data_IF_646886685143
#
_entry.id   IF_646886685143
#
_cell.length_a   1.000
_cell.length_b   1.000
_cell.length_c   1.000
_cell.angle_alpha   90.00
_cell.angle_beta   90.00
_cell.angle_gamma   90.00
#
_symmetry.space_group_name_H-M   'P 1'
#
loop_
_entity.id
_entity.type
_entity.pdbx_description
1 polymer ?
#
# COMPACT_ATOMS: atom_id res chain seq x y z
N UNK A 1 -1.55 -17.25 -46.02
CA UNK A 1 -2.59 -18.60 -45.64
C UNK A 1 -4.14 -18.11 -44.48
N UNK A 2 -4.91 -18.15 -44.49
CA UNK A 2 -5.70 -17.58 -43.36
C UNK A 2 -6.25 -19.11 -42.56
N UNK A 3 -5.94 -19.08 -41.49
CA UNK A 3 -6.63 -20.13 -40.61
C UNK A 3 -7.21 -19.62 -39.48
N UNK A 4 -8.83 -18.79 -39.66
CA UNK A 4 -9.43 -18.57 -38.23
C UNK A 4 -9.78 -20.14 -37.43
N UNK A 5 -9.88 -19.95 -35.95
CA UNK A 5 -10.50 -20.87 -35.24
C UNK A 5 -11.77 -20.16 -34.18
N UNK A 6 -12.50 -21.00 -35.09
CA UNK A 6 -13.73 -20.50 -34.17
C UNK A 6 -13.80 -21.08 -32.65
N UNK A 7 -14.17 -20.45 -31.75
CA UNK A 7 -14.45 -21.03 -30.48
C UNK A 7 -15.91 -20.86 -30.24
N UNK A 8 -16.82 -22.16 -29.98
CA UNK A 8 -18.23 -22.27 -29.83
C UNK A 8 -18.33 -22.40 -28.24
N UNK A 9 -19.65 -21.14 -28.05
CA UNK A 9 -20.17 -21.23 -26.83
C UNK A 9 -21.31 -22.60 -26.75
N UNK A 10 -21.64 -23.12 -25.62
CA UNK A 10 -22.24 -24.01 -25.22
C UNK A 10 -23.08 -23.75 -24.19
N UNK A 11 -24.28 -23.19 -24.50
CA UNK A 11 -25.11 -22.76 -23.15
C UNK A 11 -26.01 -24.26 -23.24
N UNK A 12 -25.86 -24.33 -21.42
CA UNK A 12 -27.42 -25.14 -21.10
C UNK A 12 -28.23 -24.75 -20.04
N UNK A 13 -29.52 -24.85 -21.21
CA UNK A 13 -30.64 -24.61 -20.38
C UNK A 13 -31.05 -26.05 -19.77
N UNK A 14 -31.56 -25.54 -18.24
CA UNK A 14 -32.03 -26.05 -17.36
C UNK A 14 -33.59 -26.09 -17.51
N UNK A 15 -34.59 -27.10 -17.99
CA UNK A 15 -35.71 -26.84 -17.48
C UNK A 15 -35.76 -27.75 -16.42
N UNK A 16 -36.86 -27.09 -15.28
CA UNK A 16 -37.40 -27.39 -14.55
C UNK A 16 -38.83 -27.64 -14.87
N UNK A 17 -39.13 -28.64 -14.59
CA UNK A 17 -41.19 -29.25 -14.53
C UNK A 17 -41.53 -29.16 -13.19
N UNK A 18 -42.96 -28.09 -13.24
CA UNK A 18 -43.37 -28.08 -12.25
C UNK A 18 -44.80 -29.78 -11.49
N UNK A 19 -44.96 -30.01 -10.96
CA UNK A 19 -45.43 -30.56 -10.26
C UNK A 19 -46.63 -30.62 -9.38
N UNK A 20 -47.77 -30.65 -10.58
CA UNK A 20 -49.43 -30.02 -9.72
C UNK A 20 -49.81 -31.06 -8.55
N UNK A 21 -50.26 -31.28 -8.06
CA UNK A 21 -50.94 -31.98 -6.92
C UNK A 21 -51.93 -31.61 -6.35
N UNK A 22 -53.18 -32.00 -7.29
CA UNK A 22 -54.74 -31.87 -6.83
C UNK A 22 -54.98 -32.20 -5.33
N UNK A 23 -55.91 -31.28 -4.68
CA UNK A 23 -56.51 -31.75 -3.54
C UNK A 23 -58.61 -31.68 -3.71
N UNK A 24 -57.85 -33.30 -3.54
CA UNK A 24 -59.98 -33.72 -3.62
C UNK A 24 -60.49 -32.75 -2.22
N UNK A 25 -61.83 -32.30 -2.84
CA UNK A 25 -62.79 -31.79 -1.61
C UNK A 25 -63.40 -33.11 -0.73
N UNK A 26 -63.81 -32.77 0.97
CA UNK A 26 -64.50 -33.43 1.42
C UNK A 26 -65.20 -32.34 2.11
N UNK A 27 -66.41 -33.13 2.22
CA UNK A 27 -67.54 -32.39 3.16
C UNK A 27 -67.66 -32.24 4.55
N UNK A 28 -67.76 -30.97 5.24
CA UNK A 28 -67.39 -31.41 6.75
C UNK A 28 -69.42 -31.17 7.41
N UNK A 29 -69.53 -32.41 8.13
CA UNK A 29 -70.59 -32.44 8.77
C UNK A 29 -70.55 -31.73 10.24
N UNK A 30 -71.23 -30.76 10.26
CA UNK A 30 -70.58 -30.78 11.98
C UNK A 30 -72.16 -31.08 13.23
N UNK A 31 -71.67 -31.48 14.09
CA UNK A 31 -72.43 -31.16 15.66
C UNK A 31 -72.00 -30.36 16.28
N UNK A 32 -73.19 -29.47 16.77
CA UNK A 32 -73.75 -28.68 17.44
C UNK A 32 -73.22 -28.61 18.75
N UNK A 33 -72.52 -28.21 19.72
CA UNK A 33 -72.67 -28.39 21.19
C UNK A 33 -72.86 -27.05 21.51
N UNK A 34 -73.26 -26.83 23.16
CA UNK A 34 -73.79 -25.59 23.60
C UNK A 34 -72.33 -24.75 23.95
N UNK A 35 -72.49 -23.63 23.80
CA UNK A 35 -71.74 -22.24 24.24
C UNK A 35 -72.12 -22.38 25.45
N UNK A 36 -70.87 -22.41 26.06
CA UNK A 36 -70.30 -21.80 27.78
C UNK A 36 -69.84 -20.53 27.46
N UNK A 37 -70.59 -19.91 28.59
CA UNK A 37 -69.72 -18.33 28.50
C UNK A 37 -68.94 -18.46 29.53
N UNK A 38 -67.31 -18.20 28.21
CA UNK A 38 -66.25 -17.99 29.23
C UNK A 38 -66.13 -16.61 29.42
N UNK A 39 -66.00 -16.16 30.88
CA UNK A 39 -65.57 -14.74 31.39
C UNK A 39 -64.39 -14.68 30.64
N UNK A 40 -64.43 -13.12 30.47
CA UNK A 40 -62.60 -12.16 29.49
C UNK A 40 -61.79 -12.35 30.87
N UNK A 41 -60.77 -13.24 30.67
CA UNK A 41 -59.47 -12.86 31.33
C UNK A 41 -58.99 -11.27 30.91
N UNK A 42 -58.58 -10.47 31.48
CA UNK A 42 -58.14 -9.31 31.41
C UNK A 42 -56.45 -9.94 30.30
N UNK A 43 -56.24 -8.90 29.38
CA UNK A 43 -55.60 -8.73 28.01
C UNK A 43 -54.25 -8.56 28.82
N UNK A 44 -52.65 -9.50 28.79
CA UNK A 44 -51.95 -8.60 29.83
C UNK A 44 -51.77 -7.52 28.87
N UNK A 45 -50.75 -6.48 30.09
CA UNK A 45 -50.58 -5.00 29.18
C UNK A 45 -49.19 -5.56 28.47
N UNK A 46 -48.91 -5.01 26.99
CA UNK A 46 -47.89 -5.01 26.41
C UNK A 46 -46.73 -4.68 27.18
N UNK A 47 -45.55 -5.28 27.77
CA UNK A 47 -44.43 -4.63 28.28
C UNK A 47 -43.85 -4.21 27.55
N UNK A 48 -42.94 -2.92 27.63
CA UNK A 48 -42.36 -2.09 26.83
C UNK A 48 -41.28 -2.96 26.37
N UNK A 49 -41.02 -3.24 25.20
CA UNK A 49 -39.70 -3.67 24.67
C UNK A 49 -38.39 -2.68 24.66
N UNK A 50 -37.34 -3.68 25.38
CA UNK A 50 -36.06 -2.54 25.60
C UNK A 50 -35.61 -2.01 24.46
N UNK A 51 -35.83 -0.76 23.89
CA UNK A 51 -34.95 0.25 23.43
C UNK A 51 -33.66 -0.71 22.96
N UNK A 52 -33.23 -0.63 21.61
CA UNK A 52 -31.78 -1.59 21.77
C UNK A 52 -30.46 -0.29 22.22
N UNK A 53 -29.51 -1.14 22.66
CA UNK A 53 -28.59 -0.23 23.19
C UNK A 53 -27.56 0.14 22.41
N UNK A 54 -27.39 1.71 21.96
CA UNK A 54 -26.18 1.91 20.83
C UNK A 54 -25.50 0.88 20.85
N UNK A 55 -25.02 0.32 19.55
CA UNK A 55 -23.34 -0.41 19.62
C UNK A 55 -22.74 0.71 19.39
N UNK A 56 -21.80 1.05 20.28
CA UNK A 56 -20.29 1.81 19.99
C UNK A 56 -20.08 2.19 18.59
N UNK A 57 -19.48 3.13 18.23
CA UNK A 57 -19.18 3.12 17.44
C UNK A 57 -17.70 3.06 17.15
N UNK A 58 -17.29 1.97 15.86
CA UNK A 58 -15.55 1.68 15.91
C UNK A 58 -14.90 2.99 15.91
N UNK A 59 -13.64 3.03 17.18
CA UNK A 59 -13.01 3.97 17.08
C UNK A 59 -12.53 4.47 15.34
N UNK A 60 -11.96 5.07 14.97
CA UNK A 60 -11.40 5.63 13.80
C UNK A 60 -9.85 4.88 13.63
N UNK A 61 -9.63 4.09 12.82
CA UNK A 61 -7.87 4.07 12.70
C UNK A 61 -7.18 5.20 12.45
N UNK A 62 -5.68 4.35 12.86
CA UNK A 62 -4.90 5.79 13.06
C UNK A 62 -4.37 6.52 11.72
N UNK A 63 -4.70 5.99 11.15
CA UNK A 63 -4.15 6.31 9.11
C UNK A 63 -5.76 6.70 8.37
N UNK A 64 -7.24 6.45 9.04
CA UNK A 64 -8.41 6.90 8.37
C UNK A 64 -7.86 7.57 7.68
N UNK A 65 -8.20 8.26 6.61
CA UNK A 65 -8.20 9.02 5.71
C UNK A 65 -7.03 9.67 5.12
N UNK A 66 -5.78 9.00 5.78
CA UNK A 66 -4.42 9.53 5.52
C UNK A 66 -4.43 8.40 3.97
N UNK A 67 -3.52 9.32 3.02
CA UNK A 67 -3.51 8.90 1.49
C UNK A 67 -1.66 8.93 1.01
N UNK A 68 -0.99 7.64 1.21
CA UNK A 68 0.41 7.29 1.02
C UNK A 68 0.93 6.38 -0.02
N UNK A 69 1.94 7.47 -0.85
CA UNK A 69 1.85 6.57 -2.24
C UNK A 69 3.69 5.79 -1.66
N UNK A 70 3.57 4.45 -1.44
CA UNK A 70 4.68 3.85 -1.32
C UNK A 70 5.26 3.63 -3.02
N UNK A 71 6.47 3.71 -3.09
CA UNK A 71 7.17 3.54 -4.44
C UNK A 71 8.48 2.51 -4.40
N UNK A 72 8.22 1.20 -4.69
CA UNK A 72 9.44 0.35 -4.66
C UNK A 72 10.33 1.27 -5.77
N UNK A 73 11.47 1.19 -5.42
CA UNK A 73 12.63 1.83 -6.54
C UNK A 73 13.15 0.59 -7.50
N UNK A 74 13.07 1.39 -8.29
CA UNK A 74 13.55 0.36 -9.62
C UNK A 74 12.22 -0.26 -10.25
N UNK A 75 13.03 -1.05 -11.47
CA UNK A 75 12.25 -2.57 -12.10
C UNK A 75 12.99 -2.95 -13.14
N UNK A 76 12.65 -4.06 -13.53
CA UNK A 76 13.46 -4.53 -15.04
C UNK A 76 13.18 -3.84 -15.98
N UNK A 77 14.10 -3.01 -16.15
CA UNK A 77 14.06 -2.46 -17.90
C UNK A 77 14.17 -3.05 -18.70
N UNK A 78 12.21 -3.00 -20.07
CA UNK A 78 11.86 -3.86 -20.85
C UNK A 78 13.23 -3.11 -21.73
N UNK A 79 13.34 -4.33 -23.01
CA UNK A 79 14.12 -3.92 -23.96
C UNK A 79 14.24 -2.72 -25.07
N UNK A 80 12.63 -2.32 -24.65
CA UNK A 80 12.57 -1.50 -26.08
C UNK A 80 12.88 -0.01 -24.68
N UNK A 81 12.98 0.09 -23.43
CA UNK A 81 13.22 1.20 -22.66
C UNK A 81 14.84 1.68 -22.08
N UNK A 82 15.69 0.82 -23.03
CA UNK A 82 16.75 0.32 -23.21
C UNK A 82 17.08 2.01 -23.89
N UNK A 83 18.53 2.65 -23.13
CA UNK A 83 18.74 4.16 -23.73
C UNK A 83 17.92 5.36 -23.31
N UNK A 84 16.55 5.10 -22.76
CA UNK A 84 15.99 6.08 -23.00
C UNK A 84 16.15 7.21 -21.52
N UNK A 85 16.07 8.78 -21.46
CA UNK A 85 16.86 9.29 -20.80
C UNK A 85 15.29 10.18 -20.53
N UNK A 86 15.64 10.75 -19.02
CA UNK A 86 14.51 11.61 -18.50
C UNK A 86 15.50 12.77 -18.16
N UNK A 87 14.29 13.88 -17.68
CA UNK A 87 14.81 15.05 -16.83
C UNK A 87 14.96 15.03 -15.01
N UNK A 88 16.50 15.35 -15.08
CA UNK A 88 16.19 14.99 -13.95
C UNK A 88 15.70 16.38 -12.69
N UNK A 89 14.93 17.41 -13.45
CA UNK A 89 14.87 18.53 -12.85
C UNK A 89 14.01 19.49 -13.67
N UNK A 90 12.61 19.86 -13.33
CA UNK A 90 12.10 20.41 -14.14
C UNK A 90 12.64 22.09 -14.70
N UNK A 91 13.55 22.13 -13.81
CA UNK A 91 14.40 23.43 -13.74
C UNK A 91 15.65 23.42 -14.11
N UNK A 92 16.15 22.73 -15.31
CA UNK A 92 17.49 22.06 -15.73
C UNK A 92 17.09 21.08 -16.98
N UNK A 93 17.98 21.40 -17.93
CA UNK A 93 17.91 20.36 -19.24
C UNK A 93 18.86 19.34 -19.19
N UNK A 94 19.55 19.06 -17.96
CA UNK A 94 20.01 17.77 -17.67
C UNK A 94 19.35 16.85 -17.60
N UNK A 95 19.69 15.63 -17.86
CA UNK A 95 18.96 14.47 -18.04
C UNK A 95 19.79 12.75 -17.18
N UNK A 96 19.16 12.12 -17.11
CA UNK A 96 19.64 10.95 -16.34
C UNK A 96 19.11 9.62 -17.21
N UNK A 97 19.80 8.68 -17.18
CA UNK A 97 19.05 7.23 -17.51
C UNK A 97 17.55 7.24 -17.21
N UNK A 98 16.74 6.59 -18.02
CA UNK A 98 15.01 6.68 -18.03
C UNK A 98 15.44 5.28 -16.27
N UNK A 99 15.90 4.52 -17.27
CA UNK A 99 15.84 3.01 -16.35
C UNK A 99 16.82 2.79 -15.66
N UNK A 100 17.26 2.19 -14.92
CA UNK A 100 18.26 1.96 -13.58
C UNK A 100 18.12 0.46 -12.88
N UNK A 101 18.98 -0.36 -13.21
CA UNK A 101 18.52 -1.54 -12.40
C UNK A 101 18.83 -1.96 -10.85
N UNK A 102 19.37 -0.57 -10.02
CA UNK A 102 19.70 -0.82 -8.92
C UNK A 102 21.06 -1.28 -8.54
N UNK A 103 21.21 -2.11 -7.65
CA UNK A 103 22.06 -2.12 -6.97
C UNK A 103 22.06 -3.99 -7.09
N UNK A 104 22.72 -4.93 -6.42
CA UNK A 104 22.25 -6.67 -6.23
C UNK A 104 23.38 -6.92 -5.33
N UNK A 105 22.49 -7.92 -4.70
CA UNK A 105 23.20 -8.47 -3.42
C UNK A 105 23.50 -9.80 -4.04
N UNK A 106 23.50 -10.69 -3.28
CA UNK A 106 24.50 -12.16 -3.53
C UNK A 106 23.27 -12.94 -4.36
N UNK A 107 21.87 -13.22 -3.75
CA UNK A 107 20.84 -13.82 -4.59
C UNK A 107 20.01 -12.92 -4.79
N UNK A 108 19.75 -11.86 -4.58
CA UNK A 108 18.48 -10.48 -4.94
C UNK A 108 18.99 -9.56 -5.68
N UNK A 109 18.10 -8.73 -6.62
CA UNK A 109 18.33 -7.63 -7.21
C UNK A 109 18.00 -6.51 -6.19
N UNK A 110 18.20 -5.43 -5.83
CA UNK A 110 17.69 -4.41 -5.33
C UNK A 110 16.00 -3.96 -6.00
N UNK A 111 15.61 -4.04 -6.65
CA UNK A 111 14.64 -4.13 -7.42
C UNK A 111 13.55 -4.68 -7.04
N UNK A 112 14.19 -6.32 -7.19
CA UNK A 112 12.95 -7.44 -5.81
C UNK A 112 12.77 -7.55 -4.24
N UNK A 113 13.78 -6.96 -4.14
CA UNK A 113 14.14 -6.21 -2.48
C UNK A 113 13.10 -5.36 -2.22
N UNK A 114 13.08 -4.29 -2.82
CA UNK A 114 12.17 -3.31 -2.79
C UNK A 114 10.76 -3.39 -3.05
N UNK A 115 10.20 -4.59 -4.38
CA UNK A 115 9.14 -4.81 -4.27
C UNK A 115 8.41 -5.10 -3.35
N UNK A 116 9.08 -6.41 -2.81
CA UNK A 116 9.05 -7.12 -1.42
C UNK A 116 8.77 -6.62 -0.13
N UNK A 117 9.57 -5.69 0.11
CA UNK A 117 9.52 -4.78 1.30
C UNK A 117 8.45 -3.51 0.81
N UNK A 118 8.34 -3.28 -0.24
CA UNK A 118 7.16 -2.48 -0.54
C UNK A 118 5.82 -2.70 -0.81
N UNK A 119 5.44 -4.05 -0.68
CA UNK A 119 3.89 -4.56 -0.87
C UNK A 119 3.93 -5.23 0.68
N UNK A 120 4.82 -5.46 1.43
CA UNK A 120 4.32 -6.00 3.07
C UNK A 120 4.41 -4.25 3.89
N UNK A 121 4.86 -3.37 3.44
CA UNK A 121 4.71 -1.60 4.20
C UNK A 121 3.42 -1.30 3.58
N UNK A 122 3.35 -1.85 2.62
CA UNK A 122 1.55 -1.47 1.64
C UNK A 122 0.74 -1.28 3.07
N UNK A 123 0.58 -3.34 2.84
CA UNK A 123 -0.25 -4.22 3.74
C UNK A 123 -0.36 -4.00 5.04
N UNK A 124 0.55 -3.47 5.98
CA UNK A 124 1.19 -3.02 7.12
C UNK A 124 -0.03 -1.22 7.57
N UNK A 125 0.07 -0.27 6.20
CA UNK A 125 -0.28 1.02 6.41
C UNK A 125 -2.12 0.99 6.01
N UNK A 126 -2.01 -0.63 4.59
CA UNK A 126 -3.52 -0.45 4.86
C UNK A 126 -4.35 -1.14 6.20
N UNK A 127 -3.57 -2.14 6.86
CA UNK A 127 -4.38 -2.46 8.45
C UNK A 127 -4.52 -1.05 9.43
N UNK A 128 -4.00 0.23 9.06
CA UNK A 128 -3.81 0.78 10.15
C UNK A 128 -5.15 2.15 9.17
N UNK A 129 -5.63 2.08 8.42
CA UNK A 129 -6.59 2.49 7.80
C UNK A 129 -6.17 3.42 6.64
N UNK A 130 -4.84 3.84 6.18
CA UNK A 130 -4.49 4.39 5.14
C UNK A 130 -4.80 3.89 3.56
N UNK A 131 -4.85 4.67 2.84
CA UNK A 131 -5.16 4.52 1.26
C UNK A 131 -3.74 4.44 1.19
N UNK A 132 -2.65 3.34 0.10
CA UNK A 132 -1.80 3.23 -0.48
C UNK A 132 -2.21 3.43 -1.91
N UNK A 133 -1.34 4.49 -2.25
CA UNK A 133 -1.07 4.01 -3.91
C UNK A 133 0.60 3.49 -4.65
N UNK A 134 0.81 2.93 -5.03
CA UNK A 134 1.96 2.12 -5.90
C UNK A 134 2.22 2.09 -7.25
N UNK A 135 3.15 2.77 -7.60
CA UNK A 135 3.46 3.26 -8.48
C UNK A 135 3.69 1.83 -9.52
N UNK A 136 4.33 0.84 -8.64
CA UNK A 136 4.42 -0.80 -9.36
C UNK A 136 3.92 -1.61 -8.06
N UNK A 137 3.29 -2.85 -8.55
CA UNK A 137 3.01 -4.12 -7.73
C UNK A 137 3.72 -5.19 -8.84
N UNK A 138 4.61 -4.80 -9.53
CA UNK A 138 4.78 -5.63 -10.11
C UNK A 138 6.96 -5.61 -10.70
N UNK A 139 7.65 -6.66 -11.12
CA UNK A 139 9.15 -6.28 -11.23
C UNK A 139 8.69 -5.80 -12.75
N UNK A 140 8.48 -6.50 -14.08
CA UNK A 140 8.54 -5.88 -15.26
C UNK A 140 7.63 -4.96 -15.30
N UNK A 141 7.79 -3.84 -15.87
CA UNK A 141 6.99 -2.14 -16.24
C UNK A 141 8.12 -1.45 -16.41
N UNK A 142 7.54 -0.91 -17.51
CA UNK A 142 8.01 0.16 -17.87
C UNK A 142 7.29 1.93 -17.43
N UNK A 143 7.92 2.18 -16.22
CA UNK A 143 7.45 3.80 -15.03
C UNK A 143 8.57 4.34 -15.27
N UNK A 144 8.92 5.72 -15.40
CA UNK A 144 10.01 6.47 -15.13
C UNK A 144 9.73 7.39 -13.71
N UNK A 145 10.46 8.14 -13.27
CA UNK A 145 11.16 8.87 -12.09
C UNK A 145 9.87 9.77 -12.18
N UNK A 146 9.39 10.57 -13.31
CA UNK A 146 8.47 11.39 -13.35
C UNK A 146 7.27 10.81 -13.75
N UNK A 147 7.15 10.23 -13.88
CA UNK A 147 5.62 9.26 -13.82
C UNK A 147 5.12 8.66 -12.37
N UNK A 148 6.02 8.43 -11.53
CA UNK A 148 6.08 7.84 -10.52
C UNK A 148 5.35 8.88 -9.17
N UNK A 149 6.18 10.52 -9.98
CA UNK A 149 5.44 11.70 -9.27
C UNK A 149 4.04 11.80 -9.17
N UNK A 150 3.86 11.61 -10.77
CA UNK A 150 2.43 12.02 -11.30
C UNK A 150 1.65 11.14 -10.92
N UNK A 151 1.76 9.76 -10.79
CA UNK A 151 0.59 8.77 -10.07
C UNK A 151 0.40 8.93 -8.38
N UNK A 152 1.59 9.59 -7.79
CA UNK A 152 1.64 10.08 -6.71
C UNK A 152 0.27 11.31 -6.32
N UNK A 153 0.82 12.21 -7.15
CA UNK A 153 0.10 13.38 -7.67
C UNK A 153 -1.38 13.25 -7.60
N UNK A 154 -1.86 12.49 -8.86
CA UNK A 154 -3.76 12.16 -9.25
C UNK A 154 -4.26 11.37 -8.18
N UNK A 155 -3.61 10.42 -7.66
CA UNK A 155 -3.93 9.76 -6.58
C UNK A 155 -4.22 10.70 -5.31
N UNK A 156 -3.54 12.16 -5.34
CA UNK A 156 -3.90 13.05 -4.11
C UNK A 156 -2.74 12.37 -2.49
N UNK A 157 -1.95 12.03 -2.84
CA UNK A 157 -1.39 11.24 -1.80
C UNK A 157 -0.22 12.83 -1.10
N UNK A 158 -0.70 12.83 0.42
CA UNK A 158 -0.31 13.61 1.23
C UNK A 158 1.22 13.66 1.15
N UNK A 159 1.85 12.46 1.15
CA UNK A 159 3.44 11.77 1.23
C UNK A 159 3.82 10.88 0.19
N UNK A 160 4.82 10.57 0.00
CA UNK A 160 5.80 9.82 -1.24
C UNK A 160 6.97 9.10 -0.32
N UNK A 161 6.77 7.40 -0.25
CA UNK A 161 8.02 7.06 0.37
C UNK A 161 8.54 6.17 -0.52
N UNK A 162 9.95 6.11 -0.94
CA UNK A 162 10.40 5.51 -2.12
C UNK A 162 11.49 4.20 -1.45
N UNK A 163 11.36 3.39 -1.60
CA UNK A 163 12.25 2.29 -1.07
C UNK A 163 13.33 1.97 -2.08
N UNK A 164 14.52 1.61 -1.63
CA UNK A 164 15.77 1.19 -1.71
C UNK A 164 16.55 0.84 -1.13
N UNK A 165 17.91 0.02 -1.60
CA UNK A 165 19.08 -0.48 -0.92
C UNK A 165 20.18 -0.20 -1.56
N UNK A 166 21.22 0.43 -0.91
CA UNK A 166 22.13 0.43 -1.01
C UNK A 166 23.39 0.09 -1.72
N UNK A 167 24.63 0.31 -2.39
CA UNK A 167 26.06 -0.51 -2.95
C UNK A 167 26.62 0.66 -2.56
N UNK A 168 27.55 0.53 -2.27
CA UNK A 168 29.28 0.86 -1.98
C UNK A 168 30.72 -0.05 -2.61
N UNK A 169 31.41 0.38 -3.38
CA UNK A 169 32.77 -0.65 -3.92
C UNK A 169 33.35 -0.98 -2.21
N UNK A 170 33.20 -0.27 -1.22
CA UNK A 170 33.84 -0.91 -0.03
C UNK A 170 32.35 -1.35 0.80
N UNK A 171 33.25 -2.81 0.60
CA UNK A 171 31.98 -3.98 1.75
C UNK A 171 31.73 -3.98 2.73
N UNK A 172 32.53 -2.65 3.50
CA UNK A 172 32.61 -2.94 5.09
C UNK A 172 31.64 -1.99 5.41
N UNK A 173 31.11 -0.51 4.10
CA UNK A 173 30.16 0.13 4.44
C UNK A 173 28.33 -0.27 4.85
N UNK A 174 27.72 -0.12 5.58
CA UNK A 174 26.62 -0.51 5.86
C UNK A 174 26.23 0.50 7.03
N UNK A 175 24.68 0.13 7.17
CA UNK A 175 23.81 0.83 8.11
C UNK A 175 22.73 1.89 7.01
N UNK A 176 21.78 2.18 7.67
CA UNK A 176 20.35 2.43 7.18
C UNK A 176 20.43 3.94 7.17
N UNK A 177 20.15 4.63 5.80
CA UNK A 177 20.37 6.19 5.92
C UNK A 177 19.08 6.60 4.97
N UNK A 178 17.99 7.78 5.05
CA UNK A 178 17.05 8.62 4.48
C UNK A 178 17.62 9.48 3.34
N UNK A 179 17.61 10.11 2.12
CA UNK A 179 17.86 10.34 1.51
C UNK A 179 16.33 11.41 1.08
N UNK A 180 16.99 13.02 1.33
CA UNK A 180 15.97 14.03 1.54
C UNK A 180 15.69 14.93 0.56
N UNK A 181 15.13 15.31 -0.16
CA UNK A 181 15.23 16.77 -1.30
C UNK A 181 15.94 17.86 -0.47
N UNK A 182 16.73 18.39 -1.49
CA UNK A 182 17.78 19.86 -1.27
C UNK A 182 17.08 21.05 -1.59
N UNK A 183 16.77 22.09 -1.09
CA UNK A 183 16.58 23.20 -1.96
C UNK A 183 15.13 23.38 -1.99
N UNK A 184 14.81 23.88 -2.74
CA UNK A 184 13.14 24.34 -3.43
C UNK A 184 13.32 24.16 -4.75
N UNK A 185 13.01 23.15 -4.99
CA UNK A 185 12.59 22.33 -6.46
C UNK A 185 11.28 22.46 -6.81
N UNK A 186 10.26 22.44 -6.42
CA UNK A 186 8.70 22.71 -7.27
C UNK A 186 8.45 23.88 -6.83
N UNK A 187 8.76 24.85 -5.60
CA UNK A 187 8.31 25.76 -4.90
C UNK A 187 8.05 25.92 -3.97
N UNK A 188 7.88 24.68 -3.16
CA UNK A 188 7.29 25.25 -1.56
C UNK A 188 8.41 24.93 -0.40
N UNK A 189 9.30 25.77 0.32
CA UNK A 189 10.01 25.23 1.23
C UNK A 189 9.10 24.30 2.13
N UNK A 190 8.31 24.29 2.75
CA UNK A 190 7.28 23.25 3.62
C UNK A 190 7.35 22.33 3.07
N UNK A 191 7.72 21.51 1.55
CA UNK A 191 7.52 20.42 1.13
C UNK A 191 9.03 19.72 1.77
N UNK A 192 10.27 20.67 1.42
CA UNK A 192 11.58 19.93 2.02
C UNK A 192 11.70 19.83 3.42
N UNK A 193 10.79 21.08 4.17
CA UNK A 193 10.84 20.66 6.07
C UNK A 193 10.51 19.52 6.24
N UNK A 194 9.05 19.66 5.54
CA UNK A 194 8.03 17.66 6.00
C UNK A 194 9.14 16.97 5.69
N UNK A 195 9.76 16.82 4.44
CA UNK A 195 10.68 15.47 3.89
C UNK A 195 11.68 15.10 4.50
N UNK A 196 12.50 16.33 5.19
CA UNK A 196 13.65 16.22 6.65
C UNK A 196 12.53 16.15 7.87
N UNK A 197 11.61 16.24 8.06
CA UNK A 197 11.12 15.63 9.87
C UNK A 197 10.50 14.51 9.30
N UNK A 198 9.50 13.60 8.35
CA UNK A 198 9.48 12.85 7.92
C UNK A 198 10.92 11.83 7.96
N UNK A 199 12.14 12.01 7.44
CA UNK A 199 13.38 11.60 7.01
C UNK A 199 13.79 11.18 8.41
N UNK A 200 13.97 12.17 9.30
CA UNK A 200 14.89 12.03 10.10
C UNK A 200 13.97 11.13 11.64
N UNK A 201 12.64 11.23 11.33
CA UNK A 201 11.70 10.34 12.24
C UNK A 201 11.91 8.49 11.70
N UNK A 202 11.81 8.62 9.85
CA UNK A 202 12.44 7.16 9.69
C UNK A 202 13.16 6.40 9.77
N UNK A 203 14.34 7.26 9.63
CA UNK A 203 15.84 7.12 9.91
C UNK A 203 16.08 6.38 11.16
N UNK A 204 15.36 6.94 12.17
CA UNK A 204 15.42 7.01 13.59
C UNK A 204 15.25 5.66 14.16
N UNK A 205 13.83 5.51 13.36
CA UNK A 205 12.48 4.28 14.12
C UNK A 205 13.21 3.00 13.15
N UNK A 206 13.23 2.99 12.12
CA UNK A 206 13.99 1.64 11.03
C UNK A 206 15.28 1.73 11.93
N UNK A 207 16.54 2.40 12.19
CA UNK A 207 17.43 1.54 13.14
C UNK A 207 17.36 1.44 14.20
N UNK A 208 16.43 1.85 15.18
CA UNK A 208 15.81 1.41 16.49
C UNK A 208 15.31 -0.17 16.60
N UNK A 209 14.14 -0.31 15.01
CA UNK A 209 13.32 -1.67 15.56
C UNK A 209 14.65 -2.74 14.41
N UNK A 210 15.50 -2.62 13.53
CA UNK A 210 16.35 -3.51 13.22
C UNK A 210 17.73 -3.74 13.72
N UNK A 211 18.28 -2.31 14.75
CA UNK A 211 19.68 -2.48 15.57
C UNK A 211 20.75 -2.05 14.09
N UNK A 212 20.54 -1.34 13.20
CA UNK A 212 21.37 -0.99 12.07
C UNK A 212 21.81 -0.19 12.41
N UNK A 213 23.31 0.41 11.53
CA UNK A 213 23.49 1.81 12.21
C UNK A 213 22.71 3.19 11.63
N UNK A 214 22.34 3.91 12.59
CA UNK A 214 21.73 4.87 11.87
C UNK A 214 22.76 5.69 10.68
N UNK A 215 22.55 5.78 10.30
CA UNK A 215 23.58 7.07 8.81
C UNK A 215 22.43 8.54 8.59
N UNK A 216 21.78 8.84 9.49
CA UNK A 216 20.82 10.01 9.35
C UNK A 216 20.36 10.28 8.08
N UNK A 217 19.71 11.41 7.77
CA UNK A 217 19.28 12.04 6.54
C UNK A 217 20.36 12.16 5.18
N UNK A 218 20.45 12.27 4.40
CA UNK A 218 21.49 12.85 3.37
C UNK A 218 20.51 13.51 2.48
N UNK A 219 20.66 14.96 2.31
CA UNK A 219 19.73 15.99 0.90
C UNK A 219 20.58 15.60 0.08
N UNK A 220 19.47 15.36 -1.13
CA UNK A 220 19.82 15.19 -2.50
C UNK A 220 19.13 16.22 -3.65
N UNK A 221 20.10 16.81 -4.28
CA UNK A 221 19.25 17.76 -5.43
C UNK A 221 19.58 17.01 -6.92
N UNK A 222 19.70 15.97 -6.81
CA UNK A 222 19.79 15.28 -7.89
C UNK A 222 18.80 13.90 -8.16
N UNK A 223 17.79 13.79 -7.71
CA UNK A 223 16.81 12.74 -7.47
C UNK A 223 15.69 13.39 -8.27
N UNK A 224 14.96 12.46 -9.37
CA UNK A 224 13.81 12.75 -10.42
C UNK A 224 12.59 12.68 -9.01
N UNK A 225 12.89 11.79 -8.24
CA UNK A 225 11.79 11.79 -7.18
C UNK A 225 11.38 12.80 -6.77
N UNK A 226 12.60 13.48 -5.84
CA UNK A 226 12.38 14.90 -5.15
C UNK A 226 11.89 15.73 -6.14
N UNK A 227 12.68 16.28 -7.76
CA UNK A 227 12.78 17.34 -8.12
C UNK A 227 11.34 17.65 -8.85
N UNK A 228 10.83 16.70 -9.22
CA UNK A 228 9.45 16.44 -9.35
C UNK A 228 8.27 16.11 -8.76
N UNK A 229 8.75 16.29 -7.01
CA UNK A 229 7.69 15.96 -6.20
C UNK A 229 7.09 17.15 -6.06
N UNK A 230 5.56 17.24 -5.95
CA UNK A 230 4.76 18.16 -5.40
C UNK A 230 4.06 17.94 -3.98
N UNK A 231 4.84 17.17 -3.26
CA UNK A 231 4.65 16.43 -1.78
C UNK A 231 5.57 16.55 -0.97
N UNK A 232 5.51 16.34 0.25
CA UNK A 232 6.37 15.73 1.11
C UNK A 232 7.50 14.14 0.57
N UNK A 233 8.47 13.89 -0.10
CA UNK A 233 9.14 12.90 0.20
C UNK A 233 10.33 12.29 0.46
N UNK A 234 10.12 11.10 1.14
CA UNK A 234 11.64 10.32 1.19
C UNK A 234 12.10 9.30 0.50
N UNK A 235 13.52 8.82 0.61
CA UNK A 235 13.72 7.74 0.11
C UNK A 235 14.48 7.17 1.17
N UNK A 236 14.23 5.99 1.52
CA UNK A 236 14.97 5.09 2.53
C UNK A 236 15.86 3.83 2.01
N UNK A 237 17.36 4.10 2.18
CA UNK A 237 18.17 2.82 1.87
C UNK A 237 18.00 2.08 3.15
N UNK A 238 17.67 0.78 2.67
CA UNK A 238 17.33 -0.08 4.02
C UNK A 238 18.31 -0.89 4.67
N UNK A 239 19.51 -0.58 3.84
CA UNK A 239 20.88 -1.26 4.02
C UNK A 239 21.89 -1.43 2.49
N UNK A 240 23.42 -2.11 3.04
CA UNK A 240 23.91 -2.02 1.77
C UNK A 240 23.59 -3.19 1.44
N UNK A 241 23.12 -3.87 0.12
CA UNK A 241 23.05 -5.34 -0.78
C UNK A 241 24.54 -5.48 -1.15
N UNK A 242 25.93 -4.80 -0.97
CA UNK A 242 27.37 -5.09 -0.86
C UNK A 242 27.78 -5.49 0.16
N UNK A 243 27.29 -5.10 1.09
CA UNK A 243 28.12 -5.82 2.61
C UNK A 243 27.28 -6.94 2.68
N UNK A 244 28.47 -8.38 2.82
CA UNK A 244 27.43 -9.25 2.83
C UNK A 244 26.57 -9.66 4.16
N UNK A 245 26.44 -8.91 5.36
CA UNK A 245 26.34 -9.24 6.42
C UNK A 245 24.85 -8.79 6.27
N UNK A 246 24.72 -7.43 5.81
CA UNK A 246 23.24 -7.08 5.48
C UNK A 246 22.76 -7.51 4.89
N UNK A 247 23.09 -7.99 3.27
CA UNK A 247 22.57 -8.40 2.39
C UNK A 247 22.08 -10.13 2.91
N UNK A 248 22.63 -10.71 3.60
CA UNK A 248 21.92 -11.85 4.43
C UNK A 248 20.96 -11.20 5.34
N UNK A 249 20.73 -10.05 5.76
CA UNK A 249 19.84 -9.79 6.46
C UNK A 249 18.79 -9.66 6.22
N UNK A 250 18.94 -8.31 4.57
CA UNK A 250 17.79 -7.83 3.86
C UNK A 250 17.04 -9.15 3.18
N UNK A 251 17.55 -10.15 2.79
CA UNK A 251 17.37 -11.27 2.51
C UNK A 251 15.87 -12.09 3.36
N UNK A 252 16.20 -11.83 4.83
CA UNK A 252 14.97 -12.46 5.34
C UNK A 252 14.02 -11.57 5.98
N UNK A 253 12.67 -12.67 5.68
CA UNK A 253 11.35 -11.92 6.43
C UNK A 253 11.46 -11.27 7.94
N UNK A 254 11.53 -12.32 8.91
CA UNK A 254 12.61 -11.25 10.13
C UNK A 254 12.79 -9.89 9.69
N UNK A 255 14.19 -9.52 9.25
CA UNK A 255 14.84 -8.44 9.20
C UNK A 255 13.76 -6.99 7.98
N UNK A 256 12.91 -7.86 6.91
CA UNK A 256 12.12 -7.09 6.56
C UNK A 256 11.37 -6.29 7.00
N UNK A 257 10.49 -7.56 7.82
CA UNK A 257 9.57 -6.82 9.07
C UNK A 257 9.71 -5.94 9.61
N UNK A 258 11.00 -6.37 10.16
CA UNK A 258 11.47 -5.14 11.50
C UNK A 258 11.26 -3.44 10.62
N UNK A 259 12.01 -3.72 9.00
CA UNK A 259 12.11 -2.45 8.59
C UNK A 259 10.88 -2.00 8.40
N UNK A 260 9.88 -2.66 8.27
CA UNK A 260 8.49 -2.17 7.80
C UNK A 260 7.42 -1.89 9.23
N UNK A 261 8.20 -2.31 10.64
CA UNK A 261 8.08 -1.89 11.30
C UNK A 261 8.09 -0.84 12.27
N UNK A 262 9.36 -0.34 11.63
CA UNK A 262 10.61 1.23 11.64
C UNK A 262 9.63 1.78 10.80
N UNK A 263 9.01 1.71 9.41
CA UNK A 263 9.05 2.81 8.43
C UNK A 263 7.00 3.14 9.23
N UNK A 264 6.58 2.11 9.68
CA UNK A 264 5.17 2.45 9.79
C UNK A 264 5.25 3.00 11.48
N UNK A 265 6.27 3.30 12.19
CA UNK A 265 6.25 3.89 13.71
C UNK A 265 6.72 5.23 12.92
N UNK A 266 7.29 5.40 12.14
CA UNK A 266 7.89 6.66 11.35
C UNK A 266 6.21 7.88 10.83
N UNK A 267 5.88 6.35 10.24
CA UNK A 267 4.60 7.31 9.63
C UNK A 267 3.25 7.83 10.60
N UNK A 268 3.42 7.56 11.43
CA UNK A 268 1.70 7.17 12.29
C UNK A 268 2.84 8.31 13.61
N UNK A 269 3.52 8.54 13.65
CA UNK A 269 4.77 9.40 14.43
C UNK A 269 4.66 10.75 13.83
N UNK A 270 4.53 11.01 12.35
CA UNK A 270 4.61 11.91 11.34
C UNK A 270 2.85 12.37 11.32
N UNK A 271 1.94 11.75 11.43
CA UNK A 271 0.36 11.99 11.36
C UNK A 271 0.20 12.77 12.80
N UNK A 272 0.63 11.59 13.85
CA UNK A 272 0.44 11.83 15.37
C UNK A 272 1.26 13.34 16.06
N UNK A 273 2.29 13.67 15.04
CA UNK A 273 3.11 14.88 15.35
C UNK A 273 2.00 16.73 15.13
N UNK A 274 0.61 16.72 14.96
CA UNK A 274 0.03 17.72 14.87
C UNK A 274 -0.27 18.48 16.30
#
# INVERSE_FOLDING_TARGET
>A
MKRAATAAVMALLLLCTGCSTDLENVPSTSPSMPQAELAATPSPTPQPTPSPTPMPTPEPLPLEGAVICVDPGHCVTPEAGKGHRELMSPLSDETKPLYTTGTRGANMTEEQLNLTVGLQFRDALEELGAEVVMPREVSEITISGIERCEIAHEAGADIAVHIHADGNNDPSVHGVSVLVPDGDLLGTPSIVDESVRLGELMVNAVAAETGAKNRGTVPRSDMTAFNFSEIPSVLIEMGFMTNPEEDALLETAEYQAKIVDGMVAAILDWYGGE
#
